data_IF_814954851630
#
_entry.id   IF_814954851630
#
_cell.length_a   1.000
_cell.length_b   1.000
_cell.length_c   1.000
_cell.angle_alpha   90.00
_cell.angle_beta   90.00
_cell.angle_gamma   90.00
#
_symmetry.space_group_name_H-M   'P 1'
#
loop_
_entity.id
_entity.type
_entity.pdbx_description
1 polymer ?
#
# COMPACT_ATOMS: atom_id res chain seq x y z
N UNK A 1 -7.10 -19.49 -2.68
CA UNK A 1 -6.27 -17.90 -1.99
C UNK A 1 -6.30 -16.84 -2.66
N UNK A 2 -6.11 -16.55 -4.02
CA UNK A 2 -5.84 -15.14 -4.34
C UNK A 2 -7.42 -14.14 -4.33
N UNK A 3 -8.15 -14.74 -4.47
CA UNK A 3 -9.77 -14.27 -4.46
C UNK A 3 -10.21 -13.64 -3.22
N UNK A 4 -9.56 -14.35 -1.85
CA UNK A 4 -9.52 -13.76 -0.30
C UNK A 4 -8.70 -12.78 0.20
N UNK A 5 -7.35 -12.70 -0.98
CA UNK A 5 -6.68 -11.86 -0.95
C UNK A 5 -7.11 -10.51 -1.80
N UNK A 6 -8.00 -10.78 -2.59
CA UNK A 6 -8.31 -9.40 -3.17
C UNK A 6 -9.66 -9.26 -2.81
N UNK A 7 -10.71 -9.89 -2.09
CA UNK A 7 -11.32 -9.44 -1.54
C UNK A 7 -10.97 -8.88 -0.06
N UNK A 8 -9.91 -9.08 0.46
CA UNK A 8 -9.36 -8.53 1.66
C UNK A 8 -8.63 -7.13 1.73
N UNK A 9 -7.98 -7.23 0.12
CA UNK A 9 -7.44 -6.02 -0.47
C UNK A 9 -8.93 -5.12 -0.46
N UNK A 10 -9.46 -5.38 -1.17
CA UNK A 10 -11.01 -4.22 -1.59
C UNK A 10 -11.63 -3.87 -1.05
N UNK A 11 -12.09 -4.61 0.15
CA UNK A 11 -12.50 -4.46 1.28
C UNK A 11 -11.80 -3.64 2.46
N UNK A 12 -10.70 -3.75 2.39
CA UNK A 12 -9.64 -3.02 3.13
C UNK A 12 -10.16 -1.97 3.97
N UNK A 13 -10.74 -1.23 3.41
CA UNK A 13 -10.81 0.28 3.77
C UNK A 13 -12.18 0.53 4.82
N UNK A 14 -13.51 -0.88 4.48
CA UNK A 14 -14.24 -1.21 5.28
C UNK A 14 -14.38 -1.38 6.50
N UNK A 15 -12.82 -2.83 6.64
CA UNK A 15 -12.94 -3.43 7.76
C UNK A 15 -12.25 -2.46 8.95
N UNK A 16 -11.34 -0.92 8.61
CA UNK A 16 -10.78 -0.51 9.03
C UNK A 16 -11.72 0.23 9.59
N UNK A 17 -12.95 1.21 8.90
CA UNK A 17 -13.70 2.20 9.57
C UNK A 17 -14.36 1.49 10.74
N UNK A 18 -15.05 0.05 10.57
CA UNK A 18 -15.66 -0.60 11.57
C UNK A 18 -14.53 -1.02 12.70
N UNK A 19 -13.36 -0.74 12.39
CA UNK A 19 -12.55 -1.03 13.35
C UNK A 19 -12.05 -0.05 14.40
N UNK A 20 -12.13 1.11 13.64
CA UNK A 20 -11.91 2.21 14.26
C UNK A 20 -13.44 3.14 14.71
N UNK A 21 -14.31 2.64 14.02
CA UNK A 21 -15.49 3.20 15.13
C UNK A 21 -15.75 2.34 16.21
N UNK A 22 -15.56 0.58 16.46
CA UNK A 22 -15.30 -0.36 17.52
C UNK A 22 -14.48 0.44 18.57
N UNK A 23 -13.27 0.93 18.19
CA UNK A 23 -12.32 1.23 18.79
C UNK A 23 -12.62 2.76 19.56
N UNK A 24 -13.15 3.90 18.97
CA UNK A 24 -14.15 4.72 19.39
C UNK A 24 -14.85 4.64 20.33
N UNK A 25 -16.01 4.01 19.97
CA UNK A 25 -17.13 3.65 20.82
C UNK A 25 -16.74 2.87 22.32
N UNK A 26 -15.72 1.92 22.39
CA UNK A 26 -15.07 0.71 23.12
C UNK A 26 -14.20 2.48 24.23
N UNK A 27 -13.69 3.23 23.47
CA UNK A 27 -12.95 4.70 24.32
C UNK A 27 -13.56 5.48 25.22
N UNK A 28 -14.47 5.79 24.14
CA UNK A 28 -15.36 6.81 24.58
C UNK A 28 -16.36 6.26 26.05
N UNK A 29 -16.44 5.03 26.25
CA UNK A 29 -17.38 4.60 27.29
C UNK A 29 -16.63 3.90 28.27
N UNK A 30 -15.44 3.67 28.34
CA UNK A 30 -14.50 3.47 29.48
C UNK A 30 -13.05 4.64 29.93
N UNK A 31 -13.25 5.90 29.00
CA UNK A 31 -12.61 6.86 29.94
C UNK A 31 -10.71 6.24 30.17
N UNK A 32 -10.27 5.80 29.38
CA UNK A 32 -9.13 5.02 29.46
C UNK A 32 -7.71 6.01 28.93
N UNK A 33 -7.23 5.97 29.22
CA UNK A 33 -5.96 7.06 29.22
C UNK A 33 -5.47 7.08 27.80
N UNK A 34 -4.50 7.67 27.09
CA UNK A 34 -4.04 7.70 25.87
C UNK A 34 -2.95 7.46 25.37
N UNK A 35 -1.93 6.65 27.16
CA UNK A 35 -1.43 6.13 26.50
C UNK A 35 -1.58 4.09 26.38
N UNK A 36 -2.68 3.91 26.42
CA UNK A 36 -3.37 2.95 25.82
C UNK A 36 -3.44 2.51 24.63
N UNK A 37 -3.47 3.79 24.10
CA UNK A 37 -3.57 3.07 22.22
C UNK A 37 -2.01 3.38 21.82
N UNK A 38 -1.25 4.27 22.91
CA UNK A 38 0.33 5.04 21.61
C UNK A 38 1.17 3.98 21.74
N UNK A 39 1.60 3.08 23.63
CA UNK A 39 2.21 1.83 23.67
C UNK A 39 2.49 1.26 22.31
N UNK A 40 0.67 0.25 22.31
CA UNK A 40 0.71 -0.89 21.51
C UNK A 40 0.95 -0.18 19.92
N UNK A 41 0.69 1.03 19.53
CA UNK A 41 0.89 1.60 18.43
C UNK A 41 1.92 1.71 17.78
N UNK A 42 2.76 2.26 18.41
CA UNK A 42 4.30 2.15 18.74
C UNK A 42 5.00 1.14 18.26
N UNK A 43 4.71 0.04 19.32
CA UNK A 43 5.40 -1.54 19.53
C UNK A 43 4.58 -2.31 18.11
N UNK A 44 3.86 -2.01 17.94
CA UNK A 44 2.98 -2.84 16.70
C UNK A 44 3.93 -1.87 15.51
N UNK A 45 3.76 -1.09 15.59
CA UNK A 45 4.62 -0.12 14.25
C UNK A 45 5.72 -0.95 14.50
N UNK A 46 6.96 -1.10 15.46
CA UNK A 46 8.26 -1.28 15.32
C UNK A 46 8.44 -3.03 14.75
N UNK A 47 7.37 -3.83 15.49
CA UNK A 47 7.58 -5.06 15.25
C UNK A 47 6.80 -5.77 13.97
N UNK A 48 5.81 -5.27 13.18
CA UNK A 48 5.27 -5.38 12.04
C UNK A 48 6.08 -4.78 10.87
N UNK A 49 5.98 -3.52 11.06
CA UNK A 49 6.91 -2.51 9.87
C UNK A 49 6.00 -1.88 9.06
N UNK A 50 6.04 -2.17 7.69
CA UNK A 50 5.38 -1.72 6.36
C UNK A 50 3.69 -2.05 6.28
N UNK A 51 3.43 -3.22 7.15
CA UNK A 51 1.97 -3.73 6.54
C UNK A 51 1.08 -2.83 7.63
N UNK A 52 1.57 -2.07 9.11
CA UNK A 52 0.83 -2.06 9.94
C UNK A 52 0.49 -0.15 9.35
N UNK A 53 1.40 0.29 9.05
CA UNK A 53 1.23 1.99 8.78
C UNK A 53 0.31 2.11 7.44
N UNK A 54 0.18 1.22 6.72
CA UNK A 54 -1.13 1.25 6.00
C UNK A 54 -2.64 0.38 6.61
N UNK A 55 -2.64 -0.42 7.20
CA UNK A 55 -3.66 -1.28 7.43
C UNK A 55 -3.73 -1.23 8.90
N UNK A 56 -3.23 -0.13 9.85
CA UNK A 56 -3.76 -0.04 10.91
C UNK A 56 -3.74 1.93 11.13
N UNK A 57 -2.82 2.66 10.61
CA UNK A 57 -2.92 4.14 10.36
C UNK A 57 -4.20 4.83 10.12
N UNK A 58 -4.70 5.76 10.97
CA UNK A 58 -5.75 6.08 10.74
C UNK A 58 -5.84 7.50 9.59
N UNK A 59 -4.71 7.80 9.62
CA UNK A 59 -4.12 9.00 8.50
C UNK A 59 -4.51 8.50 7.22
N UNK A 60 -4.21 6.77 6.86
CA UNK A 60 -4.11 6.47 5.30
C UNK A 60 -5.59 6.15 5.07
N UNK A 61 -6.73 5.74 6.51
CA UNK A 61 -7.97 5.36 5.66
C UNK A 61 -8.82 6.76 5.62
N UNK A 62 -8.27 7.77 5.98
CA UNK A 62 -8.64 9.36 6.29
C UNK A 62 -8.51 10.07 4.63
N UNK A 63 -7.27 9.67 4.26
CA UNK A 63 -7.18 10.13 2.96
C UNK A 63 -7.89 9.25 2.07
N UNK A 64 -8.11 7.72 2.25
CA UNK A 64 -8.95 7.36 1.29
C UNK A 64 -10.54 7.34 1.25
N UNK A 65 -10.87 8.05 2.49
CA UNK A 65 -12.03 8.30 2.36
C UNK A 65 -12.53 9.78 1.59
N UNK A 66 -11.36 10.34 2.08
CA UNK A 66 -11.75 12.15 1.86
C UNK A 66 -11.70 12.26 -0.19
N UNK A 67 -11.12 11.02 -0.82
CA UNK A 67 -10.47 10.97 -2.43
C UNK A 67 -11.63 10.04 -3.19
N UNK A 68 -12.89 9.80 -2.62
CA UNK A 68 -14.09 8.65 -2.88
C UNK A 68 -14.72 9.46 -3.89
N UNK A 69 -14.10 10.11 -4.93
CA UNK A 69 -14.59 10.46 -6.22
C UNK A 69 -14.11 10.42 -7.48
N UNK A 70 -12.44 10.74 -7.59
CA UNK A 70 -12.17 10.51 -8.61
C UNK A 70 -10.31 9.87 -8.63
N UNK A 71 -10.27 8.59 -9.32
CA UNK A 71 -8.89 7.82 -9.57
C UNK A 71 -7.80 8.63 -9.98
N UNK A 72 -8.28 9.33 -10.88
CA UNK A 72 -6.82 10.18 -10.80
C UNK A 72 -6.38 11.16 -10.06
N UNK A 73 -6.97 11.73 -9.31
CA UNK A 73 -6.71 12.56 -8.50
C UNK A 73 -5.87 11.84 -7.34
N UNK A 74 -6.14 10.56 -6.87
CA UNK A 74 -6.24 9.54 -5.66
C UNK A 74 -4.76 9.35 -5.99
N UNK A 75 -4.45 9.06 -7.73
CA UNK A 75 -2.51 8.28 -7.86
C UNK A 75 -1.83 9.78 -7.60
N UNK A 76 -2.19 10.72 -8.10
CA UNK A 76 -1.96 12.17 -8.24
C UNK A 76 -1.20 12.47 -6.58
N UNK A 77 -2.12 12.65 -5.84
CA UNK A 77 -1.99 13.07 -3.90
C UNK A 77 -1.07 11.99 -3.50
N UNK A 78 -1.19 10.53 -3.94
CA UNK A 78 -0.43 9.64 -3.73
C UNK A 78 0.94 9.46 -3.51
N UNK A 79 1.74 9.35 -4.77
CA UNK A 79 2.48 10.23 -5.33
C UNK A 79 3.10 11.57 -4.64
N UNK A 80 2.31 12.57 -4.65
CA UNK A 80 2.99 13.42 -4.00
C UNK A 80 3.29 13.72 -2.04
N UNK A 81 2.38 12.64 -1.44
CA UNK A 81 2.68 12.37 -0.15
C UNK A 81 3.55 11.66 -0.15
N UNK A 82 4.45 11.06 -0.63
CA UNK A 82 5.53 10.47 -0.59
C UNK A 82 6.83 10.99 -1.21
N UNK A 83 6.52 11.49 -2.27
CA UNK A 83 7.39 12.92 -2.73
C UNK A 83 7.71 13.83 -1.72
N UNK A 84 6.60 14.69 -1.01
CA UNK A 84 6.99 15.95 -0.62
C UNK A 84 7.57 15.39 0.76
N UNK A 85 7.07 14.66 1.40
CA UNK A 85 7.56 13.62 2.60
C UNK A 85 6.95 14.38 4.00
N UNK A 86 5.88 13.45 4.28
CA UNK A 86 6.16 13.12 5.73
C UNK A 86 7.29 12.81 6.43
N UNK A 87 8.00 12.91 7.42
CA UNK A 87 8.84 12.21 8.43
C UNK A 87 8.81 10.60 8.41
N UNK A 88 7.72 10.17 8.18
CA UNK A 88 7.01 8.98 8.30
C UNK A 88 7.46 8.32 6.58
N UNK A 89 6.69 9.17 5.55
CA UNK A 89 7.55 8.61 4.54
C UNK A 89 8.92 8.56 4.22
N UNK A 90 9.78 9.68 4.53
CA UNK A 90 11.53 9.30 4.66
C UNK A 90 11.77 8.40 5.17
N UNK A 91 11.25 7.50 6.31
CA UNK A 91 12.00 6.31 7.10
C UNK A 91 11.18 5.28 6.07
N UNK A 92 9.64 5.28 5.44
CA UNK A 92 9.40 4.21 4.57
C UNK A 92 10.06 4.06 3.77
N UNK A 93 10.79 5.10 3.22
CA UNK A 93 11.27 4.65 2.04
C UNK A 93 13.18 4.73 1.94
N UNK A 94 13.43 4.88 2.73
CA UNK A 94 14.42 4.14 3.27
C UNK A 94 14.49 2.66 3.69
N UNK A 95 13.56 2.03 4.16
CA UNK A 95 12.79 1.17 4.54
C UNK A 95 12.63 0.21 3.30
N UNK A 96 12.00 0.86 2.40
CA UNK A 96 12.71 0.34 0.94
C UNK A 96 13.31 -0.40 0.18
N UNK A 97 14.35 0.25 0.06
CA UNK A 97 15.93 -0.38 -0.19
C UNK A 97 16.01 -1.18 0.69
N UNK A 98 15.63 -1.88 2.01
CA UNK A 98 16.21 -2.79 2.67
C UNK A 98 15.11 -3.74 2.58
N UNK A 99 14.46 -3.69 1.74
CA UNK A 99 12.84 -4.70 1.88
C UNK A 99 13.30 -6.13 0.96
N UNK A 100 13.56 -7.20 2.26
CA UNK A 100 13.56 -8.17 1.44
C UNK A 100 12.50 -8.68 0.46
N UNK A 101 11.02 -8.47 0.76
CA UNK A 101 9.74 -8.64 0.11
C UNK A 101 9.66 -7.81 -0.96
N UNK A 102 9.84 -8.52 -2.53
CA UNK A 102 9.61 -7.47 -3.71
C UNK A 102 9.21 -7.68 -4.58
N UNK A 103 8.29 -7.46 -5.46
CA UNK A 103 7.27 -7.58 -6.82
C UNK A 103 8.21 -7.87 -7.69
N UNK A 104 8.34 -9.53 -7.80
CA UNK A 104 8.68 -10.23 -9.06
C UNK A 104 7.74 -10.41 -10.39
N UNK A 105 7.87 -10.02 -11.42
CA UNK A 105 7.39 -10.58 -12.46
C UNK A 105 8.15 -11.90 -12.88
N UNK A 106 7.01 -12.55 -13.62
CA UNK A 106 7.32 -13.89 -13.91
C UNK A 106 7.44 -13.10 -15.87
N UNK A 107 7.92 -13.16 -16.42
CA UNK A 107 8.29 -12.84 -18.31
C UNK A 107 6.98 -13.96 -18.78
N UNK A 108 7.46 -15.56 -18.73
CA UNK A 108 6.57 -16.53 -19.27
C UNK A 108 5.18 -16.50 -18.98
N UNK A 109 4.50 -16.37 -17.80
CA UNK A 109 3.02 -16.53 -17.62
C UNK A 109 2.70 -14.68 -18.01
N UNK A 110 3.02 -13.84 -18.91
CA UNK A 110 3.04 -12.55 -18.60
C UNK A 110 2.10 -12.40 -20.14
N UNK A 111 0.80 -11.57 -20.04
CA UNK A 111 0.45 -11.93 -21.40
C UNK A 111 0.78 -10.24 -21.67
N UNK A 112 1.12 -9.25 -20.92
CA UNK A 112 2.07 -7.86 -21.30
C UNK A 112 0.33 -7.13 -21.75
N UNK A 113 -0.39 -7.73 -20.89
CA UNK A 113 -2.02 -6.68 -21.00
C UNK A 113 -2.08 -5.81 -20.27
N UNK A 114 -1.04 -4.59 -19.64
CA UNK A 114 -0.98 -3.18 -18.74
C UNK A 114 -1.97 -3.25 -17.64
N UNK A 115 -2.73 -3.88 -17.40
CA UNK A 115 -3.66 -3.91 -16.24
C UNK A 115 -3.00 -3.54 -15.31
N UNK A 116 -2.06 -3.80 -14.72
CA UNK A 116 -0.91 -3.47 -13.68
C UNK A 116 -0.72 -2.16 -13.13
N UNK A 117 -0.40 -1.51 -14.58
CA UNK A 117 0.82 0.06 -14.67
C UNK A 117 -0.70 0.59 -14.37
N UNK A 118 -1.84 0.53 -15.05
CA UNK A 118 -3.01 1.22 -15.08
C UNK A 118 -3.44 1.20 -13.32
N UNK A 119 -3.32 0.10 -12.39
CA UNK A 119 -3.12 0.13 -10.73
C UNK A 119 -2.45 0.81 -10.15
N UNK A 120 -0.88 0.75 -10.86
CA UNK A 120 -0.39 1.66 -10.11
C UNK A 120 0.16 3.38 -9.87
N UNK A 121 -0.22 3.87 -9.18
CA UNK A 121 -0.46 5.52 -9.31
C UNK A 121 1.47 5.63 -9.97
N UNK A 122 2.27 4.59 -9.53
CA UNK A 122 4.10 5.29 -9.96
C UNK A 122 4.19 5.20 -11.30
N UNK A 123 3.52 4.19 -11.70
CA UNK A 123 3.62 3.57 -13.20
C UNK A 123 2.86 4.28 -14.03
N UNK A 124 1.27 5.06 -13.76
CA UNK A 124 0.27 5.68 -14.72
C UNK A 124 0.87 6.94 -14.31
N UNK A 125 1.79 7.67 -13.31
CA UNK A 125 2.24 9.20 -13.30
C UNK A 125 3.57 9.20 -13.93
N UNK A 126 4.17 8.52 -14.18
CA UNK A 126 5.74 8.31 -14.55
C UNK A 126 5.65 7.32 -15.96
N UNK A 127 4.45 7.16 -16.96
CA UNK A 127 4.42 5.72 -17.39
C UNK A 127 6.04 5.92 -18.69
N UNK A 128 6.79 6.86 -18.63
CA UNK A 128 8.43 6.87 -19.31
C UNK A 128 9.14 6.00 -18.56
N UNK A 129 9.39 6.35 -17.24
CA UNK A 129 10.18 5.76 -16.15
C UNK A 129 10.31 4.68 -15.90
N UNK A 130 8.78 4.09 -15.28
CA UNK A 130 8.14 2.83 -14.47
C UNK A 130 7.28 2.48 -15.64
N UNK A 131 7.82 0.87 -15.13
CA UNK A 131 6.94 -0.32 -15.70
C UNK A 131 6.63 -1.41 -15.13
N UNK A 132 5.54 -2.10 -14.67
CA UNK A 132 5.46 -3.49 -14.18
C UNK A 132 5.37 -4.53 -15.17
N UNK A 133 5.28 -4.31 -16.24
CA UNK A 133 5.29 -5.22 -17.85
C UNK A 133 5.98 -4.86 -18.50
N UNK A 134 6.96 -3.79 -18.77
CA UNK A 134 7.51 -3.47 -20.23
C UNK A 134 9.19 -3.89 -19.69
N UNK A 135 9.22 -4.57 -21.07
CA UNK A 135 10.93 -4.66 -20.59
C UNK A 135 11.72 -3.41 -20.68
N UNK A 136 13.06 -3.10 -20.10
CA UNK A 136 13.82 -1.79 -20.21
C UNK A 136 13.15 -0.64 -19.15
N UNK A 137 12.11 -0.64 -18.52
CA UNK A 137 12.10 0.41 -17.78
C UNK A 137 11.83 -0.31 -16.38
N UNK A 138 12.66 0.61 -15.41
CA UNK A 138 12.66 0.26 -14.09
C UNK A 138 11.15 0.10 -13.03
N UNK A 139 11.20 -1.25 -12.39
CA UNK A 139 9.86 -1.28 -11.45
C UNK A 139 9.47 -0.46 -10.74
N UNK A 140 8.62 -0.35 -10.24
CA UNK A 140 7.55 0.76 -9.34
C UNK A 140 7.94 -0.11 -8.25
N UNK A 141 8.04 -1.25 -7.55
CA UNK A 141 8.05 -2.06 -6.68
C UNK A 141 9.22 -1.31 -5.81
N UNK A 142 10.64 -0.60 -6.83
CA UNK A 142 11.80 -0.14 -6.09
C UNK A 142 11.92 1.31 -6.05
N UNK A 143 10.92 1.68 -6.31
CA UNK A 143 11.32 3.18 -6.16
C UNK A 143 10.96 3.53 -4.73
N UNK A 144 11.48 4.81 -3.93
CA UNK A 144 10.92 5.05 -3.00
C UNK A 144 9.96 5.35 -2.78
N UNK A 145 9.17 5.88 -3.51
CA UNK A 145 7.61 6.14 -3.93
C UNK A 145 6.47 5.04 -3.46
N UNK A 146 6.93 4.16 -3.41
CA UNK A 146 6.20 2.28 -3.31
C UNK A 146 5.98 2.76 -2.12
N UNK A 147 4.64 2.25 -1.91
CA UNK A 147 4.28 1.96 -0.92
C UNK A 147 3.68 0.19 -0.62
N UNK A 148 3.99 -0.39 -1.34
CA UNK A 148 4.05 -1.39 -1.55
C UNK A 148 2.51 -1.58 -0.96
N UNK A 149 1.04 -1.00 -1.79
CA UNK A 149 -0.14 -1.51 -2.00
C UNK A 149 -0.48 -2.47 -2.23
N UNK A 150 0.33 -3.53 -3.21
CA UNK A 150 -0.22 -4.71 -4.15
C UNK A 150 -1.06 -4.55 -4.76
N UNK A 151 -1.68 -3.46 -5.20
CA UNK A 151 -3.27 -3.48 -5.84
C UNK A 151 -2.54 -3.71 -7.62
N UNK A 152 -1.47 -4.28 -8.02
CA UNK A 152 -0.72 -4.77 -9.35
C UNK A 152 -0.30 -6.24 -9.03
N UNK A 153 -0.87 -6.41 -8.10
CA UNK A 153 -0.20 -8.38 -8.05
C UNK A 153 -1.56 -8.18 -8.03
N UNK A 154 -3.22 -7.83 -7.66
CA UNK A 154 -4.36 -8.58 -6.90
C UNK A 154 -4.69 -8.03 -8.56
N UNK A 155 -4.68 -7.05 -9.36
CA UNK A 155 -5.26 -7.17 -10.67
C UNK A 155 -4.72 -8.41 -11.85
N UNK A 156 -3.43 -8.87 -11.48
CA UNK A 156 -3.01 -9.42 -12.55
C UNK A 156 -3.78 -11.05 -12.61
N UNK A 157 -4.25 -10.83 -13.43
CA UNK A 157 -5.53 -12.21 -14.04
C UNK A 157 -4.42 -13.74 -13.91
N UNK A 158 -3.86 -13.41 -14.67
CA UNK A 158 -2.34 -14.74 -14.52
C UNK A 158 -1.62 -15.07 -13.53
N UNK A 159 -1.46 -14.08 -12.42
CA UNK A 159 -1.20 -14.61 -11.22
C UNK A 159 0.61 -13.84 -11.83
N UNK A 160 0.89 -13.55 -12.76
CA UNK A 160 2.79 -13.52 -13.26
C UNK A 160 3.34 -12.33 -12.10
N UNK A 161 2.65 -11.61 -11.70
CA UNK A 161 3.23 -10.59 -10.40
C UNK A 161 3.34 -11.20 -9.35
N UNK A 162 4.45 -11.18 -8.26
CA UNK A 162 4.14 -11.99 -7.19
C UNK A 162 4.81 -11.18 -6.09
N UNK A 163 4.30 -11.26 -5.13
CA UNK A 163 4.97 -10.76 -3.86
C UNK A 163 5.94 -11.68 -2.64
N UNK A 164 7.37 -11.89 -3.09
CA UNK A 164 7.87 -13.10 -2.58
C UNK A 164 9.09 -12.07 -1.69
N UNK A 165 9.55 -13.03 -0.72
CA UNK A 165 10.92 -12.20 -0.11
C UNK A 165 11.91 -12.48 -1.00
N UNK A 166 13.44 -11.95 -0.74
CA UNK A 166 14.79 -11.73 -1.50
C UNK A 166 15.49 -13.16 -1.03
N UNK A 167 15.05 -14.25 -2.15
CA UNK A 167 15.54 -15.24 -2.78
C UNK A 167 15.05 -15.89 -3.53
#
# INVERSE_FOLDING_TARGET
>A
MQKFLKTLISRRTIVQAVIGVSLYLLFSRYNISLWWLLVPGVLTGLLFGKVFCRWMCPLGFVMELIMGMDSSQKLKQMYQYHKIGCPIAWMQGVMNRMSVLNIKLNFETCKTCGLCDKQCYIATLEPEKYSLYKAGKKRPGDAYACSKCLSCVAVCPNGSLRYKGGR
#
